data_IF_083078741350
#
_entry.id   IF_083078741350
#
_cell.length_a   1.000
_cell.length_b   1.000
_cell.length_c   1.000
_cell.angle_alpha   90.00
_cell.angle_beta   90.00
_cell.angle_gamma   90.00
#
_symmetry.space_group_name_H-M   'P 1'
#
loop_
_entity.id
_entity.type
_entity.pdbx_description
1 polymer ?
#
# COMPACT_ATOMS: atom_id res chain seq x y z
N UNK A 1 -47.61 41.19 39.50
CA UNK A 1 -45.99 41.30 38.62
C UNK A 1 -45.52 40.19 39.07
N UNK A 2 -46.39 39.48 40.52
CA UNK A 2 -45.91 37.83 41.05
C UNK A 2 -46.07 36.69 40.04
N UNK A 3 -47.15 37.15 39.32
CA UNK A 3 -47.23 35.80 37.95
C UNK A 3 -46.34 35.29 36.97
N UNK A 4 -46.08 36.62 36.13
CA UNK A 4 -45.09 36.92 35.25
C UNK A 4 -43.40 36.40 35.75
N UNK A 5 -43.24 36.46 36.90
CA UNK A 5 -42.10 36.04 37.27
C UNK A 5 -41.93 35.06 37.37
N UNK A 6 -42.72 34.04 38.24
CA UNK A 6 -42.77 32.71 38.44
C UNK A 6 -43.49 31.91 37.32
N UNK A 7 -43.43 32.70 35.88
CA UNK A 7 -43.67 31.93 34.60
C UNK A 7 -42.49 32.16 33.97
N UNK A 8 -41.71 32.89 34.10
CA UNK A 8 -40.36 33.30 33.37
C UNK A 8 -39.38 31.84 33.96
N UNK A 9 -39.44 31.66 35.44
CA UNK A 9 -38.61 31.08 36.26
C UNK A 9 -38.75 29.75 35.24
N UNK A 10 -39.88 29.22 35.98
CA UNK A 10 -40.19 27.96 35.08
C UNK A 10 -39.80 27.83 33.91
N UNK A 11 -40.12 28.82 33.21
CA UNK A 11 -39.95 28.52 31.62
C UNK A 11 -38.34 28.61 31.38
N UNK A 12 -36.95 29.31 31.93
CA UNK A 12 -35.72 29.07 31.58
C UNK A 12 -35.79 27.73 32.83
N UNK A 13 -35.87 26.90 33.15
CA UNK A 13 -35.90 25.77 34.38
C UNK A 13 -36.51 25.06 33.53
N UNK A 14 -37.31 24.69 32.51
CA UNK A 14 -37.66 24.17 31.38
C UNK A 14 -36.89 23.95 30.31
N UNK A 15 -36.09 25.01 29.42
CA UNK A 15 -35.32 25.17 28.81
C UNK A 15 -33.83 24.78 28.78
N UNK A 16 -33.43 24.57 29.81
CA UNK A 16 -31.77 24.04 30.33
C UNK A 16 -32.43 22.43 30.21
N UNK A 17 -33.35 22.29 31.14
CA UNK A 17 -33.79 20.28 30.93
C UNK A 17 -33.80 19.67 29.45
N UNK A 18 -34.63 20.79 28.36
CA UNK A 18 -34.89 20.54 27.08
C UNK A 18 -33.34 20.65 26.22
N UNK A 19 -32.74 21.52 26.60
CA UNK A 19 -31.09 21.96 26.07
C UNK A 19 -30.18 20.62 26.86
N UNK A 20 -30.46 19.92 27.65
CA UNK A 20 -29.44 18.72 28.12
C UNK A 20 -30.14 17.84 27.73
N UNK A 21 -31.14 17.39 27.34
CA UNK A 21 -31.90 16.54 26.12
C UNK A 21 -31.34 16.07 25.03
N UNK A 22 -31.34 17.32 24.52
CA UNK A 22 -30.84 17.44 23.36
C UNK A 22 -29.33 17.47 23.00
N UNK A 23 -28.53 18.07 23.99
CA UNK A 23 -27.21 17.48 24.02
C UNK A 23 -26.42 16.21 24.53
N UNK A 24 -27.24 15.35 25.28
CA UNK A 24 -27.67 14.00 25.34
C UNK A 24 -27.47 13.18 24.07
N UNK A 25 -28.34 13.47 23.52
CA UNK A 25 -29.61 13.43 22.26
C UNK A 25 -28.48 13.22 21.28
N UNK A 26 -27.89 14.20 20.98
CA UNK A 26 -26.43 14.65 19.91
C UNK A 26 -25.60 13.92 19.87
N UNK A 27 -25.33 13.70 21.63
CA UNK A 27 -24.24 13.27 21.73
C UNK A 27 -24.08 11.34 21.48
N UNK A 28 -25.48 10.74 22.11
CA UNK A 28 -25.48 9.52 21.53
C UNK A 28 -25.57 9.28 19.94
N UNK A 29 -26.68 10.06 19.56
CA UNK A 29 -25.88 9.91 17.84
C UNK A 29 -25.60 10.10 16.90
N UNK A 30 -24.15 10.71 17.68
CA UNK A 30 -22.94 11.45 17.03
C UNK A 30 -21.90 9.65 17.52
N UNK A 31 -22.25 9.21 18.64
CA UNK A 31 -21.50 8.28 18.94
C UNK A 31 -22.41 7.14 18.09
N UNK A 32 -23.60 6.43 17.43
CA UNK A 32 -23.75 5.52 17.23
C UNK A 32 -23.34 5.61 15.89
N UNK A 33 -23.44 7.24 14.85
CA UNK A 33 -23.22 6.88 13.75
C UNK A 33 -22.11 7.08 13.75
N UNK A 34 -20.83 7.45 14.62
CA UNK A 34 -19.37 7.19 14.19
C UNK A 34 -19.07 6.07 14.07
N UNK A 35 -19.65 4.62 15.27
CA UNK A 35 -19.69 3.29 15.61
C UNK A 35 -20.03 2.45 14.30
N UNK A 36 -21.35 3.25 14.09
CA UNK A 36 -21.70 2.44 12.15
C UNK A 36 -20.99 2.38 11.39
N UNK A 37 -20.32 3.80 10.82
CA UNK A 37 -19.44 4.04 10.13
C UNK A 37 -18.43 3.54 9.88
N UNK A 38 -17.94 3.30 10.86
CA UNK A 38 -16.59 2.78 11.48
C UNK A 38 -17.02 1.29 10.93
N UNK A 39 -17.67 0.47 11.60
CA UNK A 39 -18.30 -0.87 11.25
C UNK A 39 -18.19 -1.34 10.17
N UNK A 40 -19.05 -0.36 9.42
CA UNK A 40 -19.68 -0.50 7.68
C UNK A 40 -18.36 -0.34 6.84
N UNK A 41 -17.73 0.75 7.62
CA UNK A 41 -15.98 0.48 6.33
C UNK A 41 -14.75 -0.47 6.90
N UNK A 42 -15.10 -1.45 7.97
CA UNK A 42 -14.15 -1.91 8.14
C UNK A 42 -13.74 -3.03 6.80
N UNK A 43 -15.02 -3.88 6.47
CA UNK A 43 -15.04 -4.68 5.46
C UNK A 43 -14.59 -4.17 3.99
N UNK A 44 -14.85 -3.12 3.56
CA UNK A 44 -14.40 -1.89 2.49
C UNK A 44 -12.63 -2.20 2.97
N UNK A 45 -12.38 -1.64 3.75
CA UNK A 45 -11.09 -1.97 4.01
C UNK A 45 -9.94 -2.73 3.81
N UNK A 46 -10.41 -3.93 4.84
CA UNK A 46 -10.21 -4.88 5.08
C UNK A 46 -10.13 -5.56 3.42
N UNK A 47 -11.06 -5.62 2.56
CA UNK A 47 -10.92 -6.56 1.35
C UNK A 47 -10.06 -5.47 0.54
N UNK A 48 -9.84 -4.45 0.71
CA UNK A 48 -8.87 -3.31 -0.04
C UNK A 48 -7.44 -3.91 0.17
N UNK A 49 -7.15 -4.07 1.32
CA UNK A 49 -5.92 -4.04 1.45
C UNK A 49 -5.27 -6.00 1.59
N UNK A 50 -6.12 -6.75 1.45
CA UNK A 50 -6.01 -8.19 1.65
C UNK A 50 -7.09 -8.82 0.52
N UNK A 51 -6.75 -8.47 -1.03
CA UNK A 51 -7.07 -8.98 -2.04
C UNK A 51 -7.46 -10.32 -2.11
N UNK A 52 -6.79 -11.19 -1.64
CA UNK A 52 -7.05 -12.46 -1.52
C UNK A 52 -7.45 -13.01 -0.21
N UNK A 53 -7.78 -14.35 0.31
CA UNK A 53 -8.03 -15.03 1.44
C UNK A 53 -6.77 -15.42 1.86
N UNK A 54 -5.15 -15.23 1.17
CA UNK A 54 -4.48 -16.03 2.06
C UNK A 54 -2.87 -15.20 1.04
N UNK A 55 -2.66 -14.09 1.94
CA UNK A 55 -1.29 -13.34 1.72
C UNK A 55 0.13 -13.87 2.18
N UNK A 56 0.93 -14.65 0.83
CA UNK A 56 2.41 -14.58 1.86
C UNK A 56 3.60 -14.08 0.76
N UNK A 57 4.31 -13.19 1.81
CA UNK A 57 5.74 -12.09 1.15
C UNK A 57 6.70 -13.17 1.17
N UNK A 58 7.25 -13.65 0.17
CA UNK A 58 8.56 -14.08 -0.58
C UNK A 58 9.67 -12.95 -0.21
N UNK A 59 10.52 -12.64 0.96
CA UNK A 59 11.21 -11.83 0.47
C UNK A 59 13.06 -12.31 -0.36
N UNK A 60 13.93 -11.78 -0.92
CA UNK A 60 14.83 -12.20 -1.39
C UNK A 60 15.63 -11.48 -1.62
N UNK A 61 16.83 -11.63 -1.21
CA UNK A 61 17.96 -10.50 -2.33
C UNK A 61 19.12 -11.52 -3.09
N UNK A 62 18.62 -10.52 -4.77
CA UNK A 62 19.17 -11.34 -5.28
C UNK A 62 21.27 -11.17 -5.20
N UNK A 63 20.85 -10.09 -4.63
CA UNK A 63 22.71 -9.53 -4.16
C UNK A 63 23.43 -10.58 -3.57
N UNK A 64 23.14 -11.25 -2.71
CA UNK A 64 22.76 -12.30 -1.68
C UNK A 64 23.45 -13.32 -2.84
N UNK A 65 22.65 -13.54 -3.72
CA UNK A 65 22.74 -14.46 -4.78
C UNK A 65 21.57 -15.68 -4.34
N UNK A 66 20.64 -15.23 -3.47
CA UNK A 66 19.11 -15.98 -3.51
C UNK A 66 18.34 -16.07 -5.32
N UNK A 67 18.13 -16.82 -5.21
CA UNK A 67 16.82 -17.06 -6.24
C UNK A 67 15.37 -17.22 -5.71
N UNK A 68 14.82 -16.51 -6.46
CA UNK A 68 13.28 -16.66 -6.22
C UNK A 68 12.85 -18.34 -6.62
N UNK A 69 11.89 -19.28 -5.83
CA UNK A 69 11.89 -20.41 -6.02
C UNK A 69 9.97 -20.23 -5.80
N UNK A 70 9.56 -19.14 -6.93
CA UNK A 70 8.38 -19.20 -7.14
C UNK A 70 7.73 -20.65 -7.03
N UNK A 71 7.88 -21.92 -7.76
CA UNK A 71 7.78 -22.92 -7.99
C UNK A 71 7.39 -23.89 -6.69
N UNK A 72 8.56 -23.32 -5.45
CA UNK A 72 8.45 -24.03 -4.51
C UNK A 72 7.37 -23.37 -3.78
N UNK A 73 7.54 -21.81 -3.60
CA UNK A 73 6.39 -21.21 -2.56
C UNK A 73 5.10 -21.50 -3.30
N UNK A 74 4.53 -21.82 -4.30
CA UNK A 74 3.47 -22.36 -4.89
C UNK A 74 3.23 -23.47 -4.34
N UNK A 75 4.44 -24.28 -4.23
CA UNK A 75 3.99 -25.42 -3.83
C UNK A 75 3.82 -26.03 -2.57
N UNK A 76 4.31 -25.05 -1.42
CA UNK A 76 4.28 -25.16 -0.45
C UNK A 76 2.91 -24.57 0.22
N UNK A 77 2.28 -23.85 -0.53
CA UNK A 77 0.83 -22.93 -0.06
C UNK A 77 -0.13 -24.04 -0.39
N UNK A 78 -0.12 -24.81 -1.74
CA UNK A 78 -1.24 -25.86 -1.86
C UNK A 78 -0.69 -27.24 -0.99
N UNK A 79 0.54 -27.19 -0.53
CA UNK A 79 0.44 -28.48 0.19
C UNK A 79 0.32 -28.24 1.95
N UNK A 80 -0.07 -26.88 2.13
CA UNK A 80 -0.37 -26.04 3.66
C UNK A 80 -1.91 -26.52 3.39
N UNK A 81 -2.53 -26.08 2.53
CA UNK A 81 -3.94 -25.86 2.06
C UNK A 81 -4.53 -27.33 2.16
N UNK A 82 -3.94 -28.18 1.40
CA UNK A 82 -4.24 -29.60 1.54
C UNK A 82 -4.15 -30.76 2.43
N UNK A 83 -3.30 -29.79 3.42
CA UNK A 83 -3.31 -30.96 4.81
C UNK A 83 -4.75 -30.14 5.73
N UNK A 84 -4.37 -28.93 5.18
CA UNK A 84 -6.16 -28.92 5.91
C UNK A 84 -7.30 -29.14 5.44
N UNK A 85 -7.47 -29.46 4.61
CA UNK A 85 -8.27 -29.98 3.40
C UNK A 85 -9.35 -28.62 3.25
N UNK A 86 -8.40 -27.71 2.11
CA UNK A 86 -9.08 -26.14 2.10
C UNK A 86 -8.46 -26.14 0.41
N UNK A 87 -9.19 -26.34 -0.96
CA UNK A 87 -9.34 -26.08 -1.86
C UNK A 87 -8.84 -24.76 -2.22
N UNK A 88 -7.78 -24.40 -2.96
CA UNK A 88 -7.45 -23.23 -3.46
C UNK A 88 -7.81 -23.13 -4.82
N UNK A 89 -8.49 -22.47 -5.07
CA UNK A 89 -9.31 -21.69 -6.12
C UNK A 89 -8.26 -20.90 -7.15
N UNK A 90 -7.77 -20.52 -6.76
CA UNK A 90 -6.58 -19.46 -7.51
C UNK A 90 -5.69 -19.43 -6.75
N UNK A 91 -4.57 -18.91 -7.50
CA UNK A 91 -2.98 -19.16 -6.91
C UNK A 91 -2.02 -17.98 -8.14
N UNK A 92 -2.00 -16.54 -7.81
CA UNK A 92 -1.66 -15.54 -8.58
C UNK A 92 -0.39 -15.32 -7.42
N UNK A 93 0.54 -14.46 -7.86
CA UNK A 93 2.22 -13.85 -7.76
C UNK A 93 1.94 -12.21 -8.45
N UNK A 94 2.06 -12.07 -7.65
CA UNK A 94 3.16 -10.34 -7.65
C UNK A 94 4.15 -9.91 -7.48
N UNK A 95 5.21 -9.29 -8.36
CA UNK A 95 6.33 -9.23 -7.77
C UNK A 95 7.04 -8.02 -7.57
N UNK A 96 6.72 -7.53 -7.06
CA UNK A 96 7.49 -5.70 -6.71
C UNK A 96 8.38 -5.28 -5.50
N UNK A 97 9.16 -4.15 -6.00
CA UNK A 97 10.93 -3.89 -5.34
C UNK A 97 9.67 -2.80 -4.70
N UNK A 98 10.32 -2.16 -3.20
CA UNK A 98 9.83 -1.36 -2.16
C UNK A 98 10.99 -1.10 -1.47
N UNK A 99 11.08 0.82 -1.84
CA UNK A 99 12.19 1.62 -1.25
C UNK A 99 11.47 2.31 -1.31
N UNK A 100 12.72 3.82 -0.70
CA UNK A 100 12.24 4.95 -0.51
C UNK A 100 13.17 6.02 -1.33
N UNK A 101 12.03 6.72 -1.88
CA UNK A 101 12.78 8.30 -1.95
C UNK A 101 12.38 9.59 -2.03
N UNK A 102 13.76 9.89 -2.16
CA UNK A 102 13.34 11.62 -1.71
C UNK A 102 13.30 12.82 -3.03
N UNK A 103 12.42 13.12 -3.11
CA UNK A 103 11.62 14.23 -4.27
C UNK A 103 12.74 15.86 -3.93
N UNK A 104 13.57 15.44 -5.28
CA UNK A 104 14.61 16.62 -5.46
C UNK A 104 13.72 17.51 -6.09
N UNK A 105 13.08 18.58 -5.92
CA UNK A 105 11.96 19.35 -6.76
C UNK A 105 12.71 20.26 -7.88
N UNK A 106 14.33 20.68 -7.30
CA UNK A 106 14.91 21.43 -8.00
C UNK A 106 15.28 20.96 -8.79
N UNK A 107 15.99 19.57 -8.95
CA UNK A 107 16.34 18.51 -9.94
C UNK A 107 15.40 17.82 -10.32
N UNK A 108 14.39 17.98 -10.30
CA UNK A 108 13.08 17.73 -10.09
C UNK A 108 13.35 15.70 -10.63
N UNK A 109 14.02 15.12 -9.32
CA UNK A 109 14.05 13.59 -9.81
C UNK A 109 14.01 13.22 -8.39
N UNK A 110 13.69 11.59 -8.56
CA UNK A 110 13.99 11.00 -7.22
C UNK A 110 15.09 10.92 -6.60
N UNK A 111 15.66 10.66 -5.37
CA UNK A 111 16.75 10.34 -5.01
C UNK A 111 16.39 9.33 -3.84
N UNK A 112 17.62 7.87 -4.50
CA UNK A 112 17.88 7.02 -3.94
C UNK A 112 18.93 6.94 -2.81
N UNK A 113 19.11 6.20 -1.52
CA UNK A 113 20.09 6.25 -1.12
C UNK A 113 20.28 7.55 0.10
N UNK A 114 19.78 8.72 -0.33
CA UNK A 114 19.73 10.09 0.43
C UNK A 114 18.96 9.82 1.58
N UNK A 115 19.66 10.40 2.99
CA UNK A 115 19.37 10.88 4.03
C UNK A 115 18.43 12.56 3.63
N UNK A 116 17.31 12.42 4.74
CA UNK A 116 16.27 13.87 4.55
C UNK A 116 15.32 14.00 5.38
N UNK A 117 14.72 15.33 4.74
CA UNK A 117 13.25 15.55 5.09
C UNK A 117 12.30 14.62 5.32
N UNK A 118 11.74 14.23 6.62
CA UNK A 118 10.21 13.15 6.15
C UNK A 118 9.08 13.82 4.95
N UNK A 119 9.22 15.07 4.63
CA UNK A 119 8.11 15.64 3.78
C UNK A 119 8.49 15.32 2.56
N UNK A 120 9.55 15.11 2.06
CA UNK A 120 9.84 15.00 1.05
C UNK A 120 10.46 13.11 0.43
N UNK A 121 10.04 12.74 1.47
CA UNK A 121 10.46 11.24 1.30
C UNK A 121 8.95 10.62 0.74
N UNK A 122 9.19 9.69 -0.32
CA UNK A 122 8.24 8.63 -0.41
C UNK A 122 8.43 7.46 -0.43
N UNK A 123 7.45 6.63 0.02
CA UNK A 123 7.69 5.30 -0.20
C UNK A 123 6.93 4.69 -1.50
N UNK A 124 8.00 4.05 -2.47
CA UNK A 124 7.72 4.03 -3.62
C UNK A 124 8.12 2.25 -3.58
N UNK A 125 6.73 2.13 -4.35
CA UNK A 125 6.32 0.73 -4.84
C UNK A 125 6.62 0.49 -6.18
N UNK A 126 7.32 -0.33 -7.16
CA UNK A 126 7.53 -1.10 -8.01
C UNK A 126 6.85 -1.74 -8.28
N UNK A 127 5.97 -2.04 -9.73
CA UNK A 127 5.31 -3.46 -9.58
C UNK A 127 5.73 -3.78 -11.49
N UNK A 128 5.86 -4.97 -11.61
CA UNK A 128 5.59 -5.62 -12.84
C UNK A 128 4.16 -5.45 -13.70
N UNK A 129 3.88 -5.02 -15.15
CA UNK A 129 2.41 -4.76 -15.16
C UNK A 129 1.68 -6.56 -14.90
N UNK A 130 2.07 -7.36 -14.79
CA UNK A 130 1.73 -8.67 -14.50
C UNK A 130 1.11 -8.62 -13.13
N UNK A 131 2.00 -8.21 -12.24
CA UNK A 131 1.95 -7.66 -10.97
C UNK A 131 1.16 -6.64 -10.52
N UNK A 132 0.99 -5.79 -11.09
CA UNK A 132 -0.52 -5.07 -10.75
C UNK A 132 -1.65 -5.72 -11.45
N UNK A 133 -1.81 -6.66 -12.97
CA UNK A 133 -2.87 -7.33 -12.92
C UNK A 133 -3.22 -8.50 -11.77
N UNK A 134 -2.21 -9.02 -11.02
CA UNK A 134 -2.65 -10.25 -10.23
C UNK A 134 -3.17 -9.37 -8.67
N UNK A 135 -2.51 -8.05 -8.65
CA UNK A 135 -3.03 -7.26 -7.69
C UNK A 135 -4.48 -6.44 -7.65
N UNK A 136 -5.18 -5.90 -9.01
CA UNK A 136 -5.64 -5.38 -8.71
C UNK A 136 -7.11 -5.79 -9.40
N UNK A 137 -6.94 -7.57 -10.15
CA UNK A 137 -7.64 -8.01 -10.85
C UNK A 137 -8.03 -7.52 -12.62
N UNK A 138 -7.50 -6.40 -13.17
CA UNK A 138 -7.23 -5.62 -13.87
C UNK A 138 -6.37 -5.87 -15.16
N UNK A 139 -6.83 -5.83 -16.34
CA UNK A 139 -5.83 -5.99 -17.35
C UNK A 139 -4.35 -5.57 -17.44
N UNK A 140 -3.77 -6.39 -17.33
CA UNK A 140 -1.71 -5.52 -17.41
C UNK A 140 -1.62 -4.49 -18.54
N UNK A 141 -1.20 -3.23 -17.98
CA UNK A 141 -1.02 -2.25 -18.71
C UNK A 141 0.29 -2.58 -20.43
N UNK A 142 -0.18 -2.10 -21.42
CA UNK A 142 0.67 -2.61 -22.37
C UNK A 142 1.55 -1.52 -22.58
N UNK A 143 3.08 -1.67 -21.70
CA UNK A 143 3.59 -0.33 -21.77
C UNK A 143 4.81 -1.13 -22.36
N UNK A 144 5.85 -0.16 -23.27
CA UNK A 144 7.56 -0.38 -24.11
C UNK A 144 8.16 -0.34 -22.39
N UNK A 145 9.49 -0.95 -23.33
CA UNK A 145 11.00 -0.75 -22.83
C UNK A 145 11.06 0.70 -22.14
N UNK A 146 11.70 0.58 -21.12
CA UNK A 146 11.56 2.67 -20.53
C UNK A 146 10.37 3.18 -20.67
N UNK A 147 9.27 2.70 -20.89
CA UNK A 147 7.93 3.59 -20.12
C UNK A 147 7.64 2.77 -18.37
N UNK A 148 6.29 3.76 -17.78
CA UNK A 148 5.91 3.56 -16.77
C UNK A 148 4.14 4.08 -17.30
N UNK A 149 3.56 3.17 -16.33
CA UNK A 149 1.93 4.09 -15.71
C UNK A 149 2.36 4.33 -14.27
N UNK A 150 1.62 5.21 -14.27
CA UNK A 150 1.66 5.55 -12.36
C UNK A 150 0.28 5.37 -11.87
N UNK A 151 0.36 4.84 -10.58
CA UNK A 151 -0.61 4.63 -9.96
C UNK A 151 -1.49 5.26 -9.10
N UNK A 152 -2.33 6.33 -9.33
CA UNK A 152 -2.63 7.70 -8.54
C UNK A 152 -2.33 8.49 -8.87
N UNK A 153 -1.23 9.61 -8.34
CA UNK A 153 -0.94 10.66 -8.57
C UNK A 153 0.70 11.19 -8.77
N UNK A 154 1.41 11.49 -9.45
CA UNK A 154 2.78 12.07 -9.60
C UNK A 154 3.00 13.14 -8.65
N UNK A 155 4.19 13.28 -7.94
CA UNK A 155 4.41 13.80 -6.90
C UNK A 155 4.26 15.70 -7.89
N UNK A 156 3.69 16.61 -6.98
CA UNK A 156 3.74 17.99 -7.39
C UNK A 156 5.20 18.35 -8.52
N UNK A 157 4.91 19.05 -9.18
CA UNK A 157 6.07 19.23 -10.61
C UNK A 157 7.21 18.58 -11.39
N UNK A 158 6.68 17.10 -10.94
CA UNK A 158 6.98 16.25 -12.28
C UNK A 158 6.33 16.25 -13.40
N UNK A 159 6.95 16.26 -14.31
CA UNK A 159 6.25 15.86 -15.71
C UNK A 159 6.07 14.58 -16.36
N UNK A 160 6.17 14.37 -17.10
CA UNK A 160 5.88 12.91 -18.16
C UNK A 160 7.45 11.51 -17.76
N UNK A 161 8.05 12.48 -17.36
CA UNK A 161 9.83 11.82 -17.19
C UNK A 161 10.08 11.63 -15.50
N UNK A 162 10.23 10.64 -15.35
CA UNK A 162 10.33 10.42 -13.98
C UNK A 162 11.91 10.03 -13.81
N UNK A 163 12.65 10.74 -13.01
CA UNK A 163 14.34 10.09 -13.64
C UNK A 163 14.92 9.93 -11.73
N UNK A 164 15.20 8.73 -11.74
CA UNK A 164 15.99 8.13 -10.43
C UNK A 164 17.26 8.35 -10.42
N UNK A 165 17.95 9.02 -9.33
CA UNK A 165 18.88 8.59 -9.10
C UNK A 165 19.52 8.50 -8.03
N UNK A 166 20.53 7.53 -7.98
CA UNK A 166 21.83 6.80 -6.56
C UNK A 166 22.23 7.88 -6.05
N UNK A 167 21.65 8.28 -4.31
CA UNK A 167 23.01 8.93 -3.99
C UNK A 167 23.40 7.46 -2.58
N UNK A 168 24.87 7.58 -2.88
CA UNK A 168 25.71 6.86 -1.84
C UNK A 168 25.50 6.81 -0.44
N UNK A 169 24.72 6.26 0.59
CA UNK A 169 24.06 6.46 1.80
C UNK A 169 25.49 6.79 2.82
N UNK A 170 26.45 6.84 2.41
CA UNK A 170 28.02 6.76 3.32
C UNK A 170 28.61 7.86 3.09
N UNK A 171 28.53 7.96 1.54
CA UNK A 171 29.46 9.41 0.90
C UNK A 171 28.99 10.25 0.50
N UNK A 172 27.36 10.27 0.89
CA UNK A 172 26.52 11.42 0.28
C UNK A 172 26.68 12.01 -1.33
N UNK A 173 27.34 11.03 -2.20
CA UNK A 173 27.73 11.55 -3.71
C UNK A 173 26.75 10.62 -4.72
N UNK A 174 26.27 11.59 -5.93
CA UNK A 174 25.50 10.75 -6.95
C UNK A 174 26.44 9.29 -7.33
N UNK A 175 25.63 8.00 -7.48
CA UNK A 175 26.31 7.07 -7.70
C UNK A 175 25.50 6.30 -8.52
N UNK A 176 25.91 5.54 -9.83
CA UNK A 176 25.28 4.50 -10.88
C UNK A 176 24.83 5.81 -11.93
N UNK A 177 24.02 4.80 -12.57
CA UNK A 177 23.77 6.12 -14.43
C UNK A 177 22.15 6.06 -13.35
N UNK A 178 21.56 7.51 -13.72
CA UNK A 178 20.54 7.72 -13.23
C UNK A 178 19.29 7.08 -14.42
N UNK A 179 17.79 6.27 -13.84
CA UNK A 179 17.51 5.51 -14.47
C UNK A 179 16.10 6.57 -15.01
N UNK A 180 15.90 6.52 -16.04
CA UNK A 180 14.53 7.01 -16.24
C UNK A 180 13.69 6.95 -17.38
N UNK A 181 12.22 6.74 -16.95
CA UNK A 181 11.06 6.01 -16.90
C UNK A 181 10.33 7.10 -17.37
N UNK A 182 9.41 6.85 -18.69
CA UNK A 182 8.17 8.00 -19.44
C UNK A 182 7.26 7.47 -18.80
N UNK A 183 6.43 8.10 -18.22
CA UNK A 183 4.85 8.00 -17.94
C UNK A 183 4.10 7.89 -19.33
N UNK A 184 3.31 7.07 -19.52
CA UNK A 184 3.26 6.37 -20.58
C UNK A 184 0.99 6.70 -20.40
N UNK A 185 1.31 6.33 -19.04
CA UNK A 185 -0.68 6.32 -18.75
C UNK A 185 -0.77 6.36 -17.37
N UNK A 186 -1.75 7.02 -16.41
CA UNK A 186 -2.65 6.98 -15.44
C UNK A 186 -3.19 5.80 -14.95
N UNK A 187 -2.72 5.04 -13.89
CA UNK A 187 -3.75 3.74 -13.50
C UNK A 187 -4.47 4.24 -12.25
N UNK A 188 -5.61 4.01 -11.99
CA UNK A 188 -6.27 3.49 -10.45
C UNK A 188 -5.12 3.30 -9.37
N UNK A 189 -5.69 3.59 -8.38
CA UNK A 189 -4.55 3.56 -7.21
C UNK A 189 -4.58 2.20 -6.64
N UNK A 190 -3.07 1.49 -6.19
CA UNK A 190 -3.40 -0.26 -5.96
C UNK A 190 -3.48 0.01 -4.10
N UNK A 191 -4.23 -0.08 -4.16
CA UNK A 191 -5.37 -0.07 -2.57
C UNK A 191 -4.11 -1.14 -1.59
N UNK A 192 -3.79 -2.38 -2.04
CA UNK A 192 -3.02 -2.82 -1.65
C UNK A 192 -1.78 -2.50 -0.91
N UNK A 193 -1.50 -1.29 -1.37
CA UNK A 193 0.28 -0.63 -0.96
C UNK A 193 -0.99 1.07 -0.57
N UNK A 194 -1.84 1.35 -0.46
CA UNK A 194 -2.70 2.10 0.31
C UNK A 194 -2.62 2.10 1.70
N UNK A 195 -1.97 1.81 2.62
CA UNK A 195 -1.37 1.41 4.23
C UNK A 195 -1.85 2.73 4.46
N UNK A 196 -2.97 2.86 5.67
CA UNK A 196 -3.15 4.03 6.60
C UNK A 196 -2.18 4.45 7.50
N UNK A 197 -1.38 3.51 7.69
CA UNK A 197 0.16 3.23 8.04
C UNK A 197 1.42 3.71 7.60
N UNK A 198 0.98 4.09 6.23
CA UNK A 198 2.48 4.62 6.15
C UNK A 198 2.86 6.27 5.87
N UNK A 199 3.54 6.67 6.63
CA UNK A 199 4.29 7.89 7.39
C UNK A 199 4.28 8.92 6.18
N UNK A 200 4.28 8.02 5.06
CA UNK A 200 5.03 9.11 4.10
C UNK A 200 4.05 9.16 2.15
N UNK A 201 3.97 9.65 1.46
CA UNK A 201 2.94 9.16 0.94
C UNK A 201 3.80 8.25 -0.26
N UNK A 202 2.79 7.79 -0.54
CA UNK A 202 3.07 6.74 -1.32
C UNK A 202 3.38 6.96 -3.23
N UNK A 203 4.37 6.44 -3.56
CA UNK A 203 4.24 6.34 -5.23
C UNK A 203 4.27 4.96 -5.46
N UNK A 204 3.31 4.79 -6.15
CA UNK A 204 3.54 3.30 -7.11
C UNK A 204 3.26 3.63 -8.86
N UNK A 205 4.27 2.78 -8.68
CA UNK A 205 4.67 2.50 -10.78
C UNK A 205 4.41 1.13 -10.92
N UNK A 206 3.97 1.09 -12.30
CA UNK A 206 4.02 -0.24 -12.92
C UNK A 206 5.11 -0.16 -14.21
N UNK A 207 5.73 -0.89 -14.05
CA UNK A 207 7.22 -1.22 -15.41
C UNK A 207 6.60 -2.07 -16.34
N UNK A 208 7.03 -2.35 -17.21
CA UNK A 208 6.48 -3.51 -18.19
C UNK A 208 6.78 -4.85 -17.78
N UNK A 209 8.08 -5.25 -17.57
CA UNK A 209 8.05 -6.25 -16.68
C UNK A 209 9.70 -6.41 -15.62
N UNK A 210 9.74 -7.21 -15.75
CA UNK A 210 11.10 -7.93 -14.99
C UNK A 210 12.65 -7.31 -14.98
N UNK A 211 12.79 -7.23 -15.83
CA UNK A 211 14.42 -6.51 -16.18
C UNK A 211 14.32 -4.95 -16.33
N UNK A 212 12.88 -3.85 -16.12
CA UNK A 212 13.13 -2.81 -15.77
C UNK A 212 13.27 -2.83 -14.59
N UNK A 213 12.25 -3.79 -13.57
CA UNK A 213 12.30 -3.73 -12.08
C UNK A 213 13.64 -3.95 -11.80
N UNK A 214 14.10 -4.81 -12.26
CA UNK A 214 15.77 -5.30 -11.89
C UNK A 214 17.21 -3.88 -12.19
N UNK A 215 16.45 -3.39 -12.98
CA UNK A 215 17.32 -1.81 -13.16
C UNK A 215 17.36 -1.05 -12.30
N UNK A 216 16.26 -0.97 -11.79
CA UNK A 216 15.85 0.12 -10.24
C UNK A 216 16.63 -0.41 -9.16
N UNK A 217 16.13 -1.86 -9.02
CA UNK A 217 16.81 -2.95 -7.87
C UNK A 217 18.06 -2.40 -7.79
N UNK A 218 19.14 -2.93 -9.00
CA UNK A 218 20.18 -2.20 -8.96
C UNK A 218 20.98 -1.34 -8.44
N UNK A 219 20.22 -0.30 -9.28
CA UNK A 219 20.43 1.15 -8.65
C UNK A 219 20.38 1.48 -6.85
N UNK A 220 19.30 0.69 -6.60
CA UNK A 220 18.89 0.66 -5.23
C UNK A 220 20.02 0.17 -4.20
N UNK A 221 20.23 -0.77 -4.41
CA UNK A 221 21.03 -2.05 -4.18
C UNK A 221 22.71 -1.16 -4.34
N UNK A 222 23.15 -0.80 -5.06
CA UNK A 222 24.28 0.16 -5.13
C UNK A 222 24.01 1.35 -4.19
N UNK A 223 23.30 2.05 -4.18
CA UNK A 223 22.59 3.28 -3.40
C UNK A 223 22.94 3.06 -1.76
N UNK A 224 22.34 1.93 -1.61
CA UNK A 224 22.72 1.41 0.06
C UNK A 224 23.19 0.60 0.12
N UNK A 225 24.93 0.72 -0.21
CA UNK A 225 25.76 0.07 -0.33
C UNK A 225 25.84 -1.53 0.11
N UNK A 226 25.19 -2.42 -1.05
CA UNK A 226 24.10 -3.29 -1.07
C UNK A 226 23.25 -4.09 0.17
N UNK A 227 23.30 -2.78 1.40
CA UNK A 227 21.91 -3.09 2.18
C UNK A 227 20.46 -3.74 1.52
N UNK A 228 19.79 -4.78 1.91
CA UNK A 228 19.04 -5.48 1.27
C UNK A 228 17.93 -4.79 0.70
N UNK A 229 17.68 -4.37 -1.06
CA UNK A 229 16.51 -3.90 -1.03
C UNK A 229 15.22 -4.65 -1.00
N UNK A 230 14.33 -4.11 -0.84
CA UNK A 230 12.69 -4.90 -0.40
C UNK A 230 12.06 -5.06 -1.97
N UNK A 231 12.63 -6.19 -2.64
CA UNK A 231 12.57 -6.77 -3.90
C UNK A 231 11.84 -8.21 -2.71
N UNK A 232 10.30 -8.00 -3.03
CA UNK A 232 9.18 -8.74 -2.62
C UNK A 232 8.79 -9.64 -3.44
N UNK A 233 7.98 -10.66 -3.44
CA UNK A 233 7.29 -11.66 -4.20
C UNK A 233 5.88 -12.02 -3.61
N UNK A 234 4.42 -11.47 -3.73
CA UNK A 234 3.67 -11.64 -3.07
C UNK A 234 2.80 -12.50 -3.63
N UNK A 235 2.43 -13.62 -2.79
CA UNK A 235 1.40 -15.00 -3.54
C UNK A 235 0.17 -14.91 -2.72
N UNK A 236 -1.11 -14.66 -3.86
CA UNK A 236 -2.12 -14.58 -3.63
C UNK A 236 -3.07 -15.43 -3.90
N UNK A 237 -3.56 -16.33 -2.92
CA UNK A 237 -4.32 -17.48 -3.05
C UNK A 237 -5.56 -17.12 -2.58
N UNK A 238 -6.40 -17.67 -3.63
CA UNK A 238 -7.92 -17.81 -2.55
C UNK A 238 -8.26 -19.32 -2.69
N UNK A 239 -8.93 -18.96 -1.18
CA UNK A 239 -9.29 -20.38 -0.69
C UNK A 239 -10.72 -20.55 -0.78
N UNK A 240 -11.62 -21.34 -1.11
CA UNK A 240 -12.65 -22.00 -0.85
C UNK A 240 -13.21 -22.41 0.68
N UNK A 241 -13.41 -21.72 1.56
CA UNK A 241 -13.30 -22.00 3.03
C UNK A 241 -14.05 -20.97 3.38
N UNK A 242 -14.35 -21.38 4.95
CA UNK A 242 -15.41 -20.46 5.97
C UNK A 242 -14.21 -19.18 6.40
N UNK A 243 -14.97 -17.99 7.24
CA UNK A 243 -13.55 -17.22 7.72
C UNK A 243 -13.12 -18.35 9.30
N UNK A 244 -14.07 -18.95 9.34
CA UNK A 244 -13.91 -19.77 11.09
C UNK A 244 -12.42 -20.82 10.28
N UNK A 245 -12.58 -21.41 9.34
CA UNK A 245 -11.30 -22.30 8.81
C UNK A 245 -10.32 -21.53 8.02
N UNK A 246 -10.79 -19.72 7.66
CA UNK A 246 -9.37 -19.31 7.61
C UNK A 246 -8.68 -18.72 8.20
N UNK A 247 -8.92 -18.53 9.69
CA UNK A 247 -8.74 -18.09 10.72
C UNK A 247 -7.87 -19.34 11.56
N UNK A 248 -8.64 -20.32 11.30
CA UNK A 248 -7.78 -21.51 11.87
C UNK A 248 -6.53 -22.36 11.17
N UNK A 249 -6.47 -22.20 9.84
CA UNK A 249 -5.18 -22.20 8.62
C UNK A 249 -4.05 -20.36 9.43
N UNK A 250 -4.28 -19.45 9.56
CA UNK A 250 -3.78 -18.44 10.12
C UNK A 250 -3.19 -19.19 11.46
N UNK A 251 -3.77 -19.73 12.52
CA UNK A 251 -3.33 -20.04 13.40
C UNK A 251 -2.20 -21.29 13.47
N UNK A 252 -2.79 -22.10 12.31
CA UNK A 252 -1.76 -22.94 12.18
C UNK A 252 -0.60 -23.01 11.50
N UNK A 253 -0.62 -21.68 10.87
CA UNK A 253 0.85 -21.14 10.06
C UNK A 253 1.68 -20.23 10.85
N UNK A 254 1.46 -20.06 12.16
CA UNK A 254 2.31 -19.52 12.72
C UNK A 254 2.92 -19.96 13.63
#
# INVERSE_FOLDING_TARGET
>A
FIGVSGMLYRMKRNAVGLANICILSTMVMVMISGTLALYLGQGEIIAAQYPASLTMDVRYDPAAGQELDLAGAQALVKRFAAEHNVPVTGLEAAEYLHFNAFVNSEARRLEVGRDGSSNDRRAVYLLTAQGYAALTGSAAPALQPGEAAVCGQLPPGFGPELTFQGISISEGHEIGQPQSLTVAETLPAVEYFNTTFDMFETLCLVVPDRAALMDLWALQSEALDNYAAGLVTTLLAELDCSNEEEMALVDAWS
#
